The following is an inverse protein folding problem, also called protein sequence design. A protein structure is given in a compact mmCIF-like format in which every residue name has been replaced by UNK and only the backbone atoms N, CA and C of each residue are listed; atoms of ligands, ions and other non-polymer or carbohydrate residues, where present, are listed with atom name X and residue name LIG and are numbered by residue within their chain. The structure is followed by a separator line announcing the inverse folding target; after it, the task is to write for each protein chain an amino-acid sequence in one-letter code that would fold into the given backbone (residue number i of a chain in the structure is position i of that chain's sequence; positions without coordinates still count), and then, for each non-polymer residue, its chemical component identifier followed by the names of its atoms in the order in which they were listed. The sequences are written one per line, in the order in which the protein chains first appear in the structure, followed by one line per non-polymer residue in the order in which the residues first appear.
data_IF_256254310242
#
_entry.id   IF_256254310242
#
_cell.length_a   1.000
_cell.length_b   1.000
_cell.length_c   1.000
_cell.angle_alpha   90.00
_cell.angle_beta   90.00
_cell.angle_gamma   90.00
#
_symmetry.space_group_name_H-M   'P 1'
#
loop_
_entity.id
_entity.type
_entity.pdbx_description
1 polymer ?
#
# COMPACT_ATOMS: atom_id res chain seq x y z
N UNK A 1 -16.56 -7.76 11.29
CA UNK A 1 -15.54 -8.11 9.77
C UNK A 1 -15.77 -7.44 9.06
N UNK A 2 -15.17 -6.43 8.23
CA UNK A 2 -15.19 -5.94 6.63
C UNK A 2 -14.42 -6.16 5.60
N UNK A 3 -14.53 -6.15 4.54
CA UNK A 3 -13.61 -6.37 3.29
C UNK A 3 -13.33 -4.84 3.02
N UNK A 4 -12.12 -4.90 2.52
CA UNK A 4 -11.61 -3.59 2.06
C UNK A 4 -10.31 -3.66 0.75
N UNK A 5 -10.69 -2.57 -0.11
CA UNK A 5 -9.44 -2.98 -0.92
C UNK A 5 -8.66 -1.83 -0.32
N UNK A 6 -7.01 -1.75 -0.54
CA UNK A 6 -6.11 -0.83 -0.30
C UNK A 6 -4.93 -1.13 -1.49
N UNK A 7 -5.17 0.32 -2.06
CA UNK A 7 -3.88 0.61 -3.16
C UNK A 7 -2.98 1.76 -2.71
N UNK A 8 -1.50 1.27 -2.68
CA UNK A 8 -0.40 2.58 -2.52
C UNK A 8 -0.51 3.46 -3.77
N UNK A 9 -0.79 4.61 -3.58
CA UNK A 9 -0.58 5.90 -5.02
C UNK A 9 0.81 5.79 -4.97
N UNK A 10 1.86 5.89 -4.01
CA UNK A 10 3.02 6.32 -4.06
C UNK A 10 4.15 5.27 -3.92
N UNK A 11 3.54 4.21 -4.19
CA UNK A 11 4.70 2.59 -4.44
C UNK A 11 5.48 2.47 -3.00
N UNK A 12 5.01 3.42 -1.95
CA UNK A 12 6.09 3.62 -1.00
C UNK A 12 5.77 2.77 0.44
N UNK A 13 6.30 2.15 0.56
CA UNK A 13 5.90 1.18 2.06
C UNK A 13 5.01 1.67 3.10
N UNK A 14 5.62 2.71 3.39
CA UNK A 14 5.07 3.68 4.54
C UNK A 14 3.42 4.23 4.76
N UNK A 15 3.44 4.42 3.20
CA UNK A 15 1.85 4.72 2.69
C UNK A 15 1.13 3.49 2.73
N UNK A 16 1.41 2.21 2.49
CA UNK A 16 0.90 0.86 2.06
C UNK A 16 0.42 0.35 3.62
N UNK A 17 1.73 0.84 5.24
CA UNK A 17 1.51 -0.11 6.17
C UNK A 17 1.11 0.85 7.22
N UNK A 18 1.26 2.51 7.13
CA UNK A 18 1.55 3.00 8.46
C UNK A 18 -0.35 3.43 8.61
N UNK A 19 -0.71 4.07 7.35
CA UNK A 19 -2.57 4.17 7.36
C UNK A 19 -3.11 2.83 8.07
N UNK A 20 -2.89 1.69 7.60
CA UNK A 20 -3.33 0.50 7.98
C UNK A 20 -3.64 0.07 9.61
N UNK A 21 -2.09 0.24 9.97
CA UNK A 21 -1.59 -0.28 11.64
C UNK A 21 -1.29 0.55 12.71
N UNK A 22 -0.82 1.60 12.04
CA UNK A 22 -0.62 3.14 13.21
C UNK A 22 -1.66 2.76 14.26
N UNK A 23 -1.24 2.72 15.74
CA UNK A 23 -2.64 3.14 16.46
C UNK A 23 -2.87 4.76 16.14
N UNK A 24 -2.00 5.85 15.77
CA UNK A 24 -2.32 6.93 15.48
C UNK A 24 -3.44 7.25 14.55
N UNK A 25 -3.68 6.44 13.64
CA UNK A 25 -4.54 6.49 12.49
C UNK A 25 -5.72 5.62 12.71
N UNK A 26 -6.21 5.00 13.95
CA UNK A 26 -7.08 4.10 14.58
C UNK A 26 -8.57 4.92 14.03
N UNK A 27 -9.49 4.69 13.55
CA UNK A 27 -11.21 4.61 13.55
C UNK A 27 -11.47 5.45 12.33
N UNK A 28 -10.59 6.19 12.06
CA UNK A 28 -10.69 6.96 10.50
C UNK A 28 -10.91 6.39 9.09
N UNK A 29 -9.99 7.04 7.97
CA UNK A 29 -9.95 6.18 6.54
C UNK A 29 -8.60 4.93 6.81
N UNK A 30 -8.07 5.17 8.23
CA UNK A 30 -6.95 4.27 7.82
C UNK A 30 -6.90 3.22 8.91
N UNK A 31 -6.59 3.17 10.47
CA UNK A 31 -6.80 1.57 10.95
C UNK A 31 -7.91 1.25 11.53
N UNK A 32 -8.96 0.90 10.61
CA UNK A 32 -9.96 -0.14 11.13
C UNK A 32 -10.22 -0.79 11.91
N UNK A 33 -9.09 -1.72 12.28
CA UNK A 33 -8.79 -2.92 12.70
C UNK A 33 -8.57 -2.96 14.37
N UNK A 34 -8.46 -1.62 14.25
CA UNK A 34 -7.88 -0.90 16.35
C UNK A 34 -6.87 -1.57 15.99
N UNK A 35 -5.82 -1.98 15.62
CA UNK A 35 -4.67 -2.72 16.08
C UNK A 35 -4.09 -1.67 16.86
N UNK A 36 -3.22 -1.96 17.58
CA UNK A 36 -2.17 -1.38 18.35
C UNK A 36 -0.92 -2.03 19.08
N UNK A 37 0.06 -1.63 18.41
CA UNK A 37 1.28 -2.32 18.87
C UNK A 37 2.68 -1.33 18.74
N UNK A 38 3.16 -0.61 20.15
CA UNK A 38 4.17 -0.03 20.45
C UNK A 38 4.99 -0.45 19.88
N UNK A 39 5.84 -1.26 19.32
CA UNK A 39 6.66 -1.76 18.69
C UNK A 39 6.73 -1.88 17.27
N UNK A 40 5.24 -1.58 16.70
CA UNK A 40 5.04 -1.34 15.51
C UNK A 40 5.46 -0.11 15.15
N UNK A 41 4.53 1.11 15.67
CA UNK A 41 3.89 2.08 15.67
C UNK A 41 5.84 3.06 15.72
N UNK A 42 6.60 2.33 17.02
CA UNK A 42 7.85 2.94 16.89
C UNK A 42 8.69 2.73 15.83
N UNK A 43 8.75 1.32 14.93
CA UNK A 43 9.39 0.92 13.79
C UNK A 43 8.71 1.76 12.51
N UNK A 44 7.20 2.01 12.70
CA UNK A 44 6.80 3.15 11.53
C UNK A 44 7.66 4.46 11.53
N UNK A 45 7.78 4.75 12.65
CA UNK A 45 8.31 5.97 12.85
C UNK A 45 9.36 6.09 12.27
N UNK A 46 10.64 4.85 12.71
CA UNK A 46 12.02 5.13 12.66
C UNK A 46 11.98 4.67 10.66
N UNK A 47 11.31 4.01 9.79
CA UNK A 47 10.96 3.77 8.72
C UNK A 47 10.55 4.81 8.10
N UNK A 48 9.93 5.79 8.74
CA UNK A 48 9.72 7.33 8.05
C UNK A 48 10.87 8.05 8.07
N UNK A 49 11.96 8.44 9.14
CA UNK A 49 12.93 9.05 8.98
C UNK A 49 14.07 8.95 8.79
N UNK A 50 13.96 6.80 8.32
CA UNK A 50 15.46 6.25 7.52
C UNK A 50 15.89 6.57 5.98
N UNK A 51 17.31 6.94 6.24
CA UNK A 51 16.86 8.04 4.56
C UNK A 51 18.32 6.56 4.13
N UNK A 52 19.13 5.58 4.52
CA UNK A 52 19.74 4.74 4.12
C UNK A 52 18.63 3.42 3.64
N UNK A 53 18.52 3.23 2.05
CA UNK A 53 17.81 2.09 1.57
C UNK A 53 17.49 0.88 2.41
N UNK A 54 18.38 0.33 2.64
CA UNK A 54 18.88 -0.88 3.18
C UNK A 54 18.31 -0.88 4.75
N UNK A 55 18.85 -0.50 5.51
CA UNK A 55 18.20 -0.19 6.70
C UNK A 55 16.68 -0.12 6.83
N UNK A 56 16.13 1.00 6.08
CA UNK A 56 14.70 1.23 5.78
C UNK A 56 14.00 -0.10 5.11
N UNK A 57 14.68 -0.53 4.32
CA UNK A 57 13.82 -2.10 3.81
C UNK A 57 13.83 -3.28 5.00
N UNK A 58 14.87 -3.58 5.90
CA UNK A 58 14.82 -3.86 6.78
C UNK A 58 13.76 -3.86 7.97
N UNK A 59 13.69 -2.80 8.37
CA UNK A 59 12.68 -2.18 9.20
C UNK A 59 10.97 -2.64 8.73
N UNK A 60 11.10 -2.31 7.77
CA UNK A 60 9.36 -2.87 6.41
C UNK A 60 9.35 -4.20 6.63
N UNK A 61 10.56 -4.92 6.87
CA UNK A 61 10.41 -6.49 6.68
C UNK A 61 10.21 -7.02 8.15
N UNK A 62 11.05 -6.12 9.14
CA UNK A 62 10.58 -6.71 10.54
C UNK A 62 8.77 -6.07 11.20
N UNK A 63 8.44 -4.87 10.70
CA UNK A 63 6.79 -4.63 10.68
C UNK A 63 5.99 -5.57 9.68
N UNK A 64 6.39 -6.30 8.87
CA UNK A 64 5.50 -6.95 7.92
C UNK A 64 5.47 -8.30 8.52
N UNK A 65 6.67 -9.31 9.36
CA UNK A 65 6.61 -9.97 10.31
C UNK A 65 5.85 -10.14 11.61
N UNK A 66 5.69 -8.46 12.20
CA UNK A 66 5.08 -9.01 13.00
C UNK A 66 3.70 -8.57 12.57
N UNK A 67 3.10 -7.90 12.09
CA UNK A 67 1.76 -7.72 11.02
C UNK A 67 1.27 -9.15 10.93
N UNK A 68 2.41 -10.17 10.14
CA UNK A 68 1.95 -11.54 9.98
C UNK A 68 1.60 -12.36 10.68
N UNK A 69 2.27 -11.94 11.69
CA UNK A 69 2.02 -13.19 13.46
C UNK A 69 1.08 -12.24 14.15
N UNK A 70 0.68 -11.04 13.97
CA UNK A 70 -0.41 -10.50 15.33
C UNK A 70 -1.75 -10.92 14.44
N UNK A 71 -1.79 -10.94 12.78
CA UNK A 71 -2.38 -11.16 12.31
C UNK A 71 -3.68 -10.01 12.27
N UNK A 72 -3.96 -8.51 12.36
CA UNK A 72 -4.86 -7.67 12.34
C UNK A 72 -5.68 -7.32 11.18
N UNK A 73 -5.23 -7.66 10.47
CA UNK A 73 -5.55 -7.82 8.84
C UNK A 73 -5.49 -9.34 7.96
N UNK A 74 -6.28 -9.60 7.09
CA UNK A 74 -5.52 -10.72 6.01
C UNK A 74 -6.16 -10.44 4.93
N UNK A 75 -4.41 -10.61 4.07
CA UNK A 75 -4.79 -10.24 2.33
C UNK A 75 -5.36 -11.59 1.99
N UNK A 76 -6.58 -11.32 1.22
CA UNK A 76 -7.47 -11.75 0.56
C UNK A 76 -6.91 -12.58 -1.05
N UNK A 77 -6.77 -11.32 -1.55
CA UNK A 77 -6.70 -11.34 -3.37
C UNK A 77 -4.99 -10.00 -3.52
N UNK A 78 -4.85 -10.09 -4.39
CA UNK A 78 -4.13 -9.44 -5.31
C UNK A 78 -4.62 -9.10 -6.61
N UNK A 79 -5.56 -8.21 -6.97
CA UNK A 79 -6.30 -7.98 -8.40
C UNK A 79 -5.39 -7.99 -9.87
N UNK A 80 -5.95 -8.66 -10.76
CA UNK A 80 -5.14 -8.70 -11.93
C UNK A 80 -5.70 -7.23 -12.64
N UNK A 81 -5.09 -6.19 -12.56
CA UNK A 81 -5.86 -4.61 -13.42
C UNK A 81 -5.46 -5.19 -14.99
N UNK A 82 -6.84 -5.61 -15.62
CA UNK A 82 -7.09 -5.91 -17.28
C UNK A 82 -8.06 -4.69 -17.35
N UNK A 83 -7.21 -4.40 -18.73
CA UNK A 83 -7.87 -2.84 -19.86
C UNK A 83 -8.20 -3.46 -21.10
N UNK A 84 -9.26 -3.49 -21.23
CA UNK A 84 -9.60 -3.41 -22.51
C UNK A 84 -10.10 -1.94 -23.67
N UNK A 85 -9.31 -1.76 -24.96
CA UNK A 85 -9.53 -1.01 -25.46
C UNK A 85 -9.94 -0.88 -27.08
N UNK A 86 -10.32 0.16 -27.58
CA UNK A 86 -10.86 0.01 -28.79
C UNK A 86 -9.62 -0.03 -29.58
N UNK A 87 -9.56 -0.65 -31.50
CA UNK A 87 -8.63 -1.30 -31.38
C UNK A 87 -7.86 0.15 -32.42
N UNK A 88 -8.22 1.22 -32.24
CA UNK A 88 -8.07 2.63 -32.61
C UNK A 88 -6.96 3.31 -31.73
N UNK A 89 -7.98 2.98 -30.35
CA UNK A 89 -6.62 3.41 -28.89
C UNK A 89 -5.16 3.22 -29.23
N UNK A 90 -4.72 4.00 -29.28
CA UNK A 90 -2.64 3.82 -29.01
C UNK A 90 -2.12 4.24 -27.97
N UNK A 91 -0.88 3.47 -28.13
CA UNK A 91 0.05 3.92 -26.29
C UNK A 91 -0.49 4.09 -24.85
N UNK A 92 -1.60 3.71 -24.64
CA UNK A 92 -2.19 3.02 -23.68
C UNK A 92 -1.53 2.51 -22.83
N UNK A 93 -1.10 2.34 -21.46
CA UNK A 93 -0.48 2.30 -21.06
C UNK A 93 -1.07 1.91 -19.62
N UNK A 94 -0.90 1.16 -18.34
CA UNK A 94 -1.23 0.63 -17.29
C UNK A 94 -0.43 0.71 -16.40
N UNK A 95 -0.54 1.63 -15.31
CA UNK A 95 0.44 2.08 -14.29
C UNK A 95 0.12 1.15 -13.56
N UNK A 96 1.26 0.39 -12.70
CA UNK A 96 1.08 -0.40 -11.27
C UNK A 96 0.60 0.69 -10.06
N UNK A 97 0.23 1.90 -10.05
CA UNK A 97 -0.15 2.51 -8.94
C UNK A 97 -2.25 2.36 -9.27
N UNK A 98 -2.53 1.74 -10.02
CA UNK A 98 -3.26 1.55 -10.36
C UNK A 98 -4.26 2.76 -10.86
N UNK A 99 -3.34 4.04 -11.47
CA UNK A 99 -4.04 4.91 -11.88
C UNK A 99 -3.64 4.87 -13.80
N UNK A 100 -4.73 5.44 -14.78
CA UNK A 100 -5.14 5.36 -15.36
C UNK A 100 -3.79 6.97 -16.25
N UNK A 101 -2.80 6.64 -16.83
CA UNK A 101 -1.90 7.17 -17.43
C UNK A 101 -2.85 7.73 -18.89
N UNK A 102 -3.41 8.84 -19.43
CA UNK A 102 -4.05 8.79 -20.49
C UNK A 102 -2.80 10.18 -21.36
N UNK A 103 -2.22 10.97 -20.88
CA UNK A 103 -1.25 11.35 -21.26
C UNK A 103 -0.13 10.80 -22.58
N UNK A 104 -0.11 11.05 -23.64
CA UNK A 104 0.36 10.10 -25.17
C UNK A 104 -0.73 9.24 -25.76
N UNK A 105 -1.76 9.14 -24.78
CA UNK A 105 -2.63 8.21 -25.91
C UNK A 105 -3.24 8.42 -26.95
N UNK A 106 -3.46 8.00 -27.94
CA UNK A 106 -3.90 8.72 -29.43
C UNK A 106 -5.15 8.02 -30.07
N UNK A 107 -5.59 8.37 -30.51
CA UNK A 107 -7.08 8.08 -30.97
C UNK A 107 -6.78 8.23 -33.16
N UNK A 108 -6.94 6.61 -33.38
CA UNK A 108 -6.23 6.74 -35.51
C UNK A 108 -7.56 6.14 -36.12
#
# INVERSE_FOLDING_TARGET
MFLLGWGTVTRDPDYGIYELVSTSTMGSAGNRSFYSNPTVDKLLEEGRTELDPEKRKAIYKEIQEIIRKDIPMYMIIYPLQNVVTQKNIKNFKLDSAQSHKIYGVTKE
#
